data_IF_288988019377
#
_entry.id   IF_288988019377
#
_cell.length_a   1.000
_cell.length_b   1.000
_cell.length_c   1.000
_cell.angle_alpha   90.00
_cell.angle_beta   90.00
_cell.angle_gamma   90.00
#
_symmetry.space_group_name_H-M   'P 1'
#
loop_
_entity.id
_entity.type
_entity.pdbx_description
1 polymer ?
#
# COMPACT_ATOMS: atom_id res chain seq x y z
N UNK A 1 -20.06 14.70 -30.08
CA UNK A 1 -18.43 14.40 -31.21
C UNK A 1 -18.02 13.76 -30.55
N UNK A 2 -17.12 12.71 -30.11
CA UNK A 2 -16.24 11.94 -29.27
C UNK A 2 -15.45 12.84 -29.09
N UNK A 3 -14.65 12.78 -27.95
CA UNK A 3 -13.41 14.12 -27.34
C UNK A 3 -12.02 12.88 -27.97
N UNK A 4 -10.88 13.81 -28.01
CA UNK A 4 -9.70 13.34 -28.92
C UNK A 4 -9.42 11.97 -27.85
N UNK A 5 -9.33 11.57 -26.62
CA UNK A 5 -9.17 10.77 -25.91
C UNK A 5 -10.17 9.37 -26.07
N UNK A 6 -11.76 9.97 -26.22
CA UNK A 6 -12.73 8.69 -26.84
C UNK A 6 -12.04 7.82 -28.07
N UNK A 7 -11.77 9.06 -29.03
CA UNK A 7 -11.34 8.68 -30.61
C UNK A 7 -9.70 7.67 -30.42
N UNK A 8 -8.63 8.14 -29.98
CA UNK A 8 -7.75 7.49 -29.22
C UNK A 8 -7.99 6.35 -28.70
N UNK A 9 -9.27 5.56 -27.83
CA UNK A 9 -9.17 4.77 -27.06
C UNK A 9 -10.16 3.66 -28.18
N UNK A 10 -10.81 4.36 -29.18
CA UNK A 10 -11.59 3.38 -29.97
C UNK A 10 -10.39 2.96 -31.01
N UNK A 11 -9.45 3.68 -31.81
CA UNK A 11 -8.36 3.38 -32.10
C UNK A 11 -7.55 2.45 -31.65
N UNK A 12 -6.94 2.51 -30.35
CA UNK A 12 -6.16 1.69 -29.59
C UNK A 12 -6.72 0.11 -29.23
N UNK A 13 -8.09 0.16 -29.07
CA UNK A 13 -8.87 -0.90 -28.98
C UNK A 13 -9.47 -1.98 -30.68
N UNK A 14 -9.61 -1.06 -31.32
CA UNK A 14 -10.06 -1.76 -32.51
C UNK A 14 -8.46 -2.45 -33.28
N UNK A 15 -7.25 -1.45 -33.22
CA UNK A 15 -6.24 -2.36 -33.72
C UNK A 15 -5.85 -2.97 -33.07
N UNK A 16 -6.24 -2.96 -31.39
CA UNK A 16 -5.52 -3.92 -30.55
C UNK A 16 -4.17 -3.37 -30.15
N UNK A 17 -3.88 -2.37 -30.07
CA UNK A 17 -2.53 -1.65 -29.89
C UNK A 17 -2.28 -1.46 -28.35
N UNK A 18 -2.66 -2.06 -27.20
CA UNK A 18 -2.62 -1.58 -26.26
C UNK A 18 -0.88 -2.28 -25.66
N UNK A 19 -0.68 -3.62 -25.91
CA UNK A 19 0.63 -3.95 -25.76
C UNK A 19 1.31 -2.80 -25.75
N UNK A 20 1.57 -2.63 -27.78
CA UNK A 20 2.89 -1.81 -28.40
C UNK A 20 2.80 -0.13 -27.56
N UNK A 21 1.42 0.24 -27.22
CA UNK A 21 1.67 1.72 -26.64
C UNK A 21 2.25 1.23 -25.40
N UNK A 22 2.00 0.67 -24.32
CA UNK A 22 2.21 0.32 -23.23
C UNK A 22 3.98 -0.08 -23.28
N UNK A 23 4.49 -0.89 -24.02
CA UNK A 23 5.82 -0.82 -24.28
C UNK A 23 6.40 0.43 -24.66
N UNK A 24 5.82 1.25 -25.59
CA UNK A 24 6.35 2.40 -26.14
C UNK A 24 6.31 3.43 -24.81
N UNK A 25 5.79 3.54 -23.84
CA UNK A 25 5.81 4.88 -22.74
C UNK A 25 6.67 3.66 -21.91
N UNK A 26 6.85 2.42 -21.98
CA UNK A 26 7.88 1.51 -20.98
C UNK A 26 9.48 1.93 -21.46
N UNK A 27 9.69 2.32 -22.76
CA UNK A 27 10.77 2.32 -23.42
C UNK A 27 11.46 4.02 -23.43
N UNK A 28 9.85 5.02 -23.60
CA UNK A 28 10.36 6.25 -23.40
C UNK A 28 10.31 7.19 -21.90
N UNK A 29 10.41 5.91 -20.52
CA UNK A 29 10.45 6.39 -19.34
C UNK A 29 11.76 6.49 -18.82
N UNK A 30 12.13 7.45 -18.56
CA UNK A 30 13.66 7.92 -17.96
C UNK A 30 13.99 7.03 -16.73
N UNK A 31 15.11 6.37 -16.82
CA UNK A 31 15.82 6.11 -15.55
C UNK A 31 16.53 6.81 -14.67
N UNK A 32 16.38 7.50 -13.39
CA UNK A 32 16.81 8.15 -13.10
C UNK A 32 17.53 7.53 -11.63
N UNK A 33 18.81 7.73 -11.24
CA UNK A 33 19.82 7.41 -10.48
C UNK A 33 18.74 6.86 -8.85
N UNK A 34 18.81 6.10 -8.41
CA UNK A 34 18.19 5.19 -7.08
C UNK A 34 19.23 4.80 -6.44
N UNK A 35 20.45 4.86 -6.11
CA UNK A 35 21.51 4.66 -5.47
C UNK A 35 21.23 4.37 -4.15
N UNK A 36 20.90 5.45 -3.03
CA UNK A 36 20.36 5.16 -2.09
C UNK A 36 19.61 3.68 -1.03
N UNK A 37 18.37 3.77 -2.01
CA UNK A 37 17.83 2.42 -2.10
C UNK A 37 18.52 0.97 -2.59
N UNK A 38 19.45 1.38 -3.39
CA UNK A 38 20.69 -0.18 -3.16
C UNK A 38 21.84 0.08 -2.47
N UNK A 39 21.70 0.69 -1.49
CA UNK A 39 22.84 1.15 -0.19
C UNK A 39 22.37 -0.47 0.85
N UNK A 40 23.36 -1.11 1.09
CA UNK A 40 23.44 -2.35 1.66
C UNK A 40 22.54 -2.64 3.34
N UNK A 41 22.86 -1.51 3.93
CA UNK A 41 21.68 -1.40 4.97
C UNK A 41 20.42 -0.83 4.34
N UNK A 42 19.99 -0.65 3.36
CA UNK A 42 18.43 -0.50 3.22
C UNK A 42 17.91 -1.68 2.57
N UNK A 43 18.83 -2.78 2.32
CA UNK A 43 18.11 -3.93 1.56
C UNK A 43 16.64 -4.83 2.46
N UNK A 44 16.62 -4.59 3.54
CA UNK A 44 15.50 -4.93 4.31
C UNK A 44 14.25 -3.96 4.45
N UNK A 45 14.63 -2.65 3.84
CA UNK A 45 13.59 -1.56 4.01
C UNK A 45 12.93 -1.77 2.76
N UNK A 46 13.75 -2.71 1.69
CA UNK A 46 12.73 -2.91 0.39
C UNK A 46 12.18 -4.05 0.16
N UNK A 47 10.72 -4.52 -0.13
CA UNK A 47 9.95 -5.39 -0.57
C UNK A 47 10.46 -5.88 -1.96
N UNK A 48 10.60 -5.16 -2.72
CA UNK A 48 11.03 -5.72 -3.87
C UNK A 48 12.33 -5.37 -4.65
N UNK A 49 13.33 -6.12 -5.06
CA UNK A 49 14.64 -5.58 -5.69
C UNK A 49 14.82 -4.87 -6.46
N UNK A 50 13.61 -5.08 -7.59
CA UNK A 50 13.29 -4.30 -8.91
C UNK A 50 12.77 -3.14 -8.69
N UNK A 51 12.16 -3.06 -7.42
CA UNK A 51 11.17 -1.68 -6.95
C UNK A 51 11.68 -0.75 -6.10
N UNK A 52 12.33 0.47 -6.59
CA UNK A 52 13.04 1.81 -5.97
C UNK A 52 12.61 3.01 -6.22
N UNK A 53 12.61 3.55 -5.14
CA UNK A 53 12.39 5.80 -5.15
C UNK A 53 13.21 5.96 -5.99
N UNK A 54 13.21 6.73 -6.59
CA UNK A 54 14.74 7.83 -7.15
C UNK A 54 14.83 8.54 -6.01
N UNK A 55 16.41 9.21 -6.59
CA UNK A 55 17.27 9.58 -4.84
C UNK A 55 16.43 11.05 -5.22
N UNK A 56 15.98 11.35 -6.48
CA UNK A 56 15.49 13.31 -6.52
C UNK A 56 13.97 12.83 -5.42
N UNK A 57 13.26 12.41 -5.94
CA UNK A 57 11.95 12.29 -5.37
C UNK A 57 11.60 11.20 -4.45
N UNK A 58 12.41 10.51 -3.47
CA UNK A 58 12.38 9.60 -2.62
C UNK A 58 12.38 10.63 -1.44
N UNK A 59 10.89 10.41 -0.46
CA UNK A 59 11.04 10.70 0.96
C UNK A 59 11.87 10.22 1.77
N UNK A 60 12.06 11.44 2.69
CA UNK A 60 13.47 11.28 3.27
C UNK A 60 12.88 11.38 4.73
N UNK A 61 12.76 10.69 5.48
CA UNK A 61 12.38 10.66 7.37
C UNK A 61 13.64 11.58 7.86
N UNK A 62 13.19 12.46 8.76
CA UNK A 62 13.45 13.40 9.55
C UNK A 62 13.78 12.39 11.06
N UNK A 63 14.46 12.85 11.61
CA UNK A 63 14.65 12.13 13.16
C UNK A 63 14.99 10.60 13.41
N UNK A 64 15.43 10.04 12.17
CA UNK A 64 16.00 8.59 12.18
C UNK A 64 17.40 8.80 11.89
N UNK A 65 17.92 7.56 12.55
CA UNK A 65 19.45 7.15 12.37
C UNK A 65 19.56 7.05 10.91
N UNK A 66 18.52 6.44 10.12
CA UNK A 66 18.52 6.11 8.77
C UNK A 66 17.03 6.84 8.05
N UNK A 67 17.58 7.65 7.06
CA UNK A 67 16.75 8.54 6.60
C UNK A 67 15.40 7.63 5.44
N UNK A 68 16.11 6.34 5.05
CA UNK A 68 15.45 5.68 4.11
C UNK A 68 14.18 5.21 4.31
N UNK A 69 13.14 5.45 3.05
CA UNK A 69 11.83 4.84 3.14
C UNK A 69 11.50 4.17 1.53
N UNK A 70 11.00 3.46 0.90
CA UNK A 70 10.52 2.93 -0.19
C UNK A 70 9.46 3.71 -0.91
N UNK A 71 9.27 5.39 -0.59
CA UNK A 71 8.23 6.16 -0.99
C UNK A 71 9.11 7.35 -1.76
N UNK A 72 7.86 7.50 -2.73
CA UNK A 72 8.14 8.40 -4.23
C UNK A 72 7.27 10.03 -3.42
N UNK A 73 7.79 10.96 -3.50
CA UNK A 73 6.98 12.17 -3.80
C UNK A 73 6.81 12.76 -5.36
N UNK A 74 5.11 12.09 -5.89
CA UNK A 74 4.84 12.45 -6.78
C UNK A 74 4.37 13.88 -6.76
N UNK A 75 5.12 14.73 -7.30
CA UNK A 75 4.62 16.14 -7.80
C UNK A 75 3.89 16.77 -9.25
N UNK A 76 2.40 16.81 -8.96
CA UNK A 76 2.24 17.10 -10.32
C UNK A 76 1.67 18.76 -10.56
N UNK A 77 2.35 19.86 -11.14
CA UNK A 77 2.51 21.18 -10.28
C UNK A 77 1.32 21.70 -11.27
N UNK A 78 0.98 21.43 -12.52
CA UNK A 78 -0.02 21.89 -13.39
C UNK A 78 -1.55 21.06 -12.56
N UNK A 79 -1.41 19.85 -12.28
CA UNK A 79 -2.72 19.73 -11.77
C UNK A 79 -3.06 20.15 -10.08
N UNK A 80 -1.90 21.06 -9.50
CA UNK A 80 -1.37 21.28 -8.39
C UNK A 80 -1.69 19.98 -7.39
N UNK A 81 -1.62 19.00 -7.62
CA UNK A 81 -1.91 17.82 -6.90
C UNK A 81 -0.84 16.94 -6.72
N UNK A 82 -0.13 16.68 -5.29
CA UNK A 82 0.97 15.28 -4.90
C UNK A 82 0.53 14.79 -4.31
N UNK A 83 1.65 13.58 -4.76
CA UNK A 83 1.13 11.80 -3.83
C UNK A 83 2.36 11.42 -3.64
N UNK A 84 2.05 10.91 -2.41
CA UNK A 84 3.29 9.70 -1.63
C UNK A 84 3.10 8.32 -2.22
N UNK A 85 3.65 7.92 -3.31
CA UNK A 85 3.27 6.02 -3.65
C UNK A 85 4.34 5.65 -2.74
N UNK A 86 4.37 4.46 -2.54
CA UNK A 86 5.05 3.77 -1.12
C UNK A 86 4.86 2.22 -1.95
N UNK A 87 5.61 1.15 -1.18
CA UNK A 87 5.43 -0.03 -1.01
C UNK A 87 4.63 -0.24 0.06
N UNK A 88 3.67 -1.25 0.34
CA UNK A 88 2.74 -2.09 1.07
C UNK A 88 4.00 -2.38 2.11
N UNK A 89 3.45 -1.90 3.65
CA UNK A 89 4.90 -1.83 4.54
C UNK A 89 5.55 -3.05 5.00
N UNK A 90 6.73 -3.49 4.94
CA UNK A 90 7.06 -4.49 5.54
C UNK A 90 6.72 -4.74 7.21
N UNK A 91 6.47 -5.88 8.31
CA UNK A 91 6.91 -5.49 9.87
C UNK A 91 7.74 -4.90 10.04
N UNK A 92 9.32 -4.45 9.79
CA UNK A 92 10.12 -3.49 9.76
C UNK A 92 10.00 -2.43 9.83
N UNK A 93 9.12 -1.67 8.62
CA UNK A 93 8.70 -0.55 8.70
C UNK A 93 7.31 -0.49 8.49
N UNK A 94 6.83 -0.48 9.19
CA UNK A 94 5.12 0.10 9.63
C UNK A 94 5.55 1.02 10.47
N UNK A 95 6.43 1.09 11.74
CA UNK A 95 7.05 2.52 12.08
C UNK A 95 7.25 3.65 11.47
N UNK A 96 8.29 3.13 10.27
CA UNK A 96 8.59 4.00 8.92
C UNK A 96 7.18 4.50 8.28
N UNK A 97 6.95 4.21 8.15
CA UNK A 97 5.60 4.18 7.51
C UNK A 97 4.30 5.24 7.93
N UNK A 98 4.86 5.33 9.48
CA UNK A 98 3.68 6.23 10.02
C UNK A 98 4.68 7.29 10.94
N UNK A 99 5.58 7.17 10.98
CA UNK A 99 6.63 8.62 10.79
C UNK A 99 6.34 9.18 9.66
N UNK A 100 6.67 8.61 8.38
CA UNK A 100 6.37 9.29 6.89
C UNK A 100 4.91 10.07 7.00
N UNK A 101 4.02 9.37 7.36
CA UNK A 101 2.61 10.07 7.36
C UNK A 101 2.59 11.21 8.34
N UNK A 102 2.81 10.77 9.52
CA UNK A 102 3.43 12.36 10.77
C UNK A 102 3.98 13.50 9.88
N UNK A 103 5.25 13.32 9.22
CA UNK A 103 6.16 14.44 8.97
C UNK A 103 5.53 14.65 7.65
N UNK A 104 4.92 14.39 6.69
CA UNK A 104 4.39 14.97 5.74
C UNK A 104 3.22 15.35 5.56
N UNK A 105 2.55 15.41 7.04
CA UNK A 105 1.60 15.70 7.47
C UNK A 105 0.48 15.62 6.61
N UNK A 106 0.03 14.09 6.22
CA UNK A 106 -0.69 13.34 5.46
C UNK A 106 -1.93 13.16 6.21
N UNK A 107 -3.63 13.66 5.33
CA UNK A 107 -4.72 13.19 5.82
C UNK A 107 -5.13 12.03 5.34
N UNK A 108 -4.93 11.57 4.29
CA UNK A 108 -5.64 10.18 3.75
C UNK A 108 -4.36 9.35 3.16
N UNK A 109 -4.57 7.77 3.64
CA UNK A 109 -3.96 6.53 3.35
C UNK A 109 -4.95 6.05 2.52
N UNK A 110 -4.31 5.64 1.19
CA UNK A 110 -5.18 4.42 0.14
C UNK A 110 -4.39 3.32 -0.45
N UNK A 111 -5.07 2.53 0.41
CA UNK A 111 -4.47 0.79 0.47
C UNK A 111 -5.04 0.21 -0.77
N UNK A 112 -4.68 -0.06 -1.97
CA UNK A 112 -5.29 -0.33 -2.97
C UNK A 112 -5.29 -2.04 -3.16
N UNK A 113 -4.67 -2.77 -1.89
CA UNK A 113 -4.32 -4.45 -2.08
C UNK A 113 -4.73 -4.95 -0.85
N UNK A 114 -4.65 -6.47 -0.92
CA UNK A 114 -5.25 -6.91 1.00
C UNK A 114 -3.77 -7.43 1.32
N UNK A 115 -3.92 -7.63 2.66
CA UNK A 115 -2.90 -8.24 3.43
C UNK A 115 -2.06 -9.43 2.69
N UNK A 116 -3.18 -10.48 2.08
CA UNK A 116 -2.46 -12.07 1.72
C UNK A 116 -3.03 -11.57 -0.12
N UNK A 117 -2.44 -12.33 -1.00
CA UNK A 117 -3.05 -12.12 -2.33
C UNK A 117 -2.71 -13.42 -2.75
N UNK A 118 -3.35 -14.19 -3.63
CA UNK A 118 -2.62 -15.43 -4.04
C UNK A 118 -1.79 -16.34 -3.35
N UNK A 119 -2.48 -16.43 -1.59
CA UNK A 119 -1.41 -16.88 -0.68
C UNK A 119 -0.14 -16.70 -0.16
N UNK A 120 0.49 -15.13 -0.69
CA UNK A 120 1.38 -14.77 -0.54
C UNK A 120 0.86 -13.17 0.14
N UNK A 121 1.86 -12.90 1.04
CA UNK A 121 1.80 -11.95 1.59
C UNK A 121 2.65 -10.50 1.53
N UNK A 122 1.72 -9.24 0.85
CA UNK A 122 1.47 -8.21 -0.29
C UNK A 122 1.79 -7.10 0.98
N UNK A 123 1.88 -6.93 1.72
CA UNK A 123 1.86 -6.25 2.97
C UNK A 123 1.69 -6.92 4.29
N UNK A 124 2.59 -6.12 5.38
CA UNK A 124 1.99 -6.10 6.78
C UNK A 124 0.36 -5.65 7.20
N UNK A 125 0.33 -6.27 8.12
CA UNK A 125 -0.52 -5.60 9.33
C UNK A 125 -0.47 -4.45 9.55
N UNK A 126 -0.01 -3.03 9.36
CA UNK A 126 0.18 -2.01 9.46
C UNK A 126 -0.74 -1.00 10.55
N UNK A 127 -2.03 -1.49 10.62
CA UNK A 127 -3.18 -0.61 11.30
C UNK A 127 -4.36 -1.44 12.21
N UNK A 128 -4.50 -1.00 13.05
CA UNK A 128 -5.64 -1.93 13.99
C UNK A 128 -6.55 -2.51 13.63
N UNK A 129 -7.04 -3.63 13.85
CA UNK A 129 -8.32 -4.20 13.06
C UNK A 129 -9.39 -4.17 14.09
N UNK A 130 -8.97 -4.18 16.27
CA UNK A 130 -9.60 -4.09 16.86
C UNK A 130 -9.73 -3.30 17.76
N UNK A 131 -10.35 -2.92 18.50
CA UNK A 131 -10.06 -1.83 19.70
C UNK A 131 -8.70 -1.62 20.32
N UNK A 132 -7.58 -2.64 20.12
CA UNK A 132 -6.10 -2.24 20.07
C UNK A 132 -5.54 -1.31 19.47
N UNK A 133 -4.94 -1.00 20.08
CA UNK A 133 -3.69 0.28 19.82
C UNK A 133 -2.80 -0.60 19.40
N UNK A 134 -2.13 -0.06 18.04
CA UNK A 134 -0.61 -0.68 17.89
C UNK A 134 0.26 0.36 18.08
N UNK A 135 1.36 -0.21 18.67
CA UNK A 135 2.44 0.63 19.53
C UNK A 135 3.15 0.89 18.68
N UNK A 136 4.26 2.01 18.11
CA UNK A 136 5.43 1.34 17.46
C UNK A 136 6.15 2.22 18.14
N UNK A 137 7.11 2.03 18.96
CA UNK A 137 8.02 2.52 20.26
C UNK A 137 9.24 3.03 19.43
N UNK A 138 9.90 2.77 18.01
CA UNK A 138 10.85 2.76 17.46
C UNK A 138 10.51 4.24 16.88
N UNK A 139 9.93 4.77 16.32
CA UNK A 139 9.10 5.98 16.03
C UNK A 139 8.13 6.75 17.17
N UNK A 140 7.97 6.10 18.21
CA UNK A 140 7.30 7.23 18.98
C UNK A 140 5.93 7.21 19.06
N UNK A 141 5.10 6.33 18.32
CA UNK A 141 3.71 6.62 17.47
C UNK A 141 3.43 5.69 18.03
N UNK A 142 1.85 5.33 17.88
CA UNK A 142 0.69 4.55 18.27
C UNK A 142 -0.36 5.13 17.21
N UNK A 143 -0.86 3.92 16.84
CA UNK A 143 -2.32 3.55 15.91
C UNK A 143 -3.48 3.53 16.79
N UNK A 144 -4.76 3.95 16.79
CA UNK A 144 -5.88 3.19 17.19
C UNK A 144 -6.80 3.36 15.89
N UNK A 145 -7.86 2.20 16.01
CA UNK A 145 -9.08 2.22 15.50
C UNK A 145 -9.99 3.13 16.14
N UNK A 146 -10.61 4.36 15.37
CA UNK A 146 -11.86 5.05 15.72
C UNK A 146 -13.24 4.97 15.39
N UNK A 147 -13.38 4.37 14.22
CA UNK A 147 -14.49 3.91 13.32
C UNK A 147 -14.25 3.16 12.13
N UNK A 148 -15.37 1.95 11.46
CA UNK A 148 -14.88 1.63 10.79
C UNK A 148 -16.26 1.34 9.55
N UNK A 149 -16.17 1.76 8.12
CA UNK A 149 -17.24 1.77 7.45
C UNK A 149 -16.70 0.99 6.43
N UNK A 150 -17.88 -0.40 6.52
CA UNK A 150 -17.03 -1.86 5.50
C UNK A 150 -18.14 -1.65 4.28
N UNK A 151 -18.16 -1.40 3.07
CA UNK A 151 -18.75 -1.84 1.85
C UNK A 151 -18.68 -2.88 0.96
N UNK A 152 -19.24 -3.55 0.15
CA UNK A 152 -18.63 -4.56 -0.33
C UNK A 152 -17.36 -4.74 -1.33
N UNK A 153 -16.68 -3.20 -1.83
CA UNK A 153 -15.45 -3.79 -2.37
C UNK A 153 -14.38 -2.64 -1.71
N UNK A 154 -14.88 -2.00 -1.04
CA UNK A 154 -13.83 -1.14 -0.06
C UNK A 154 -14.35 -1.22 1.69
N UNK A 155 -13.48 -0.69 2.18
CA UNK A 155 -13.48 0.07 3.54
C UNK A 155 -12.87 1.30 3.76
N UNK A 156 -13.48 1.77 4.83
CA UNK A 156 -13.18 3.49 5.12
C UNK A 156 -12.73 2.76 6.68
N UNK A 157 -11.73 3.12 7.15
CA UNK A 157 -11.50 3.35 8.49
C UNK A 157 -10.52 4.37 9.08
N UNK A 158 -11.65 5.26 10.02
CA UNK A 158 -10.88 6.38 10.96
C UNK A 158 -10.10 5.96 12.00
N UNK A 159 -8.85 6.53 12.01
CA UNK A 159 -7.65 6.26 12.57
C UNK A 159 -7.24 7.60 13.69
N UNK A 160 -6.78 7.19 14.42
CA UNK A 160 -6.59 8.05 15.36
C UNK A 160 -4.98 7.98 15.33
N UNK A 161 -3.19 8.72 14.77
CA UNK A 161 -2.09 8.52 15.07
C UNK A 161 -1.80 9.45 15.97
N UNK A 162 -0.91 8.98 16.84
CA UNK A 162 -0.53 9.82 18.08
C UNK A 162 0.83 9.77 18.32
N UNK A 163 1.71 11.25 18.13
CA UNK A 163 2.76 11.20 18.75
C UNK A 163 3.11 10.90 20.13
N UNK A 164 3.52 9.92 20.64
CA UNK A 164 3.55 9.79 22.40
C UNK A 164 4.19 10.98 23.08
N UNK A 165 5.39 11.09 22.30
CA UNK A 165 6.02 11.91 23.02
C UNK A 165 5.50 13.11 23.55
N UNK A 166 4.48 13.87 22.40
CA UNK A 166 4.09 14.70 22.44
C UNK A 166 3.26 14.77 23.13
N UNK A 167 2.08 14.15 23.07
CA UNK A 167 0.40 13.91 22.71
C UNK A 167 -0.35 14.21 21.65
N UNK A 168 0.27 15.32 20.96
CA UNK A 168 -0.19 15.55 19.95
C UNK A 168 -0.89 14.26 18.90
N UNK A 169 -2.02 14.43 18.66
CA UNK A 169 -3.30 13.44 17.82
C UNK A 169 -3.68 13.59 16.72
N UNK A 170 -3.82 12.94 15.15
CA UNK A 170 -4.68 13.56 14.20
C UNK A 170 -4.98 11.86 13.96
N UNK A 171 -6.42 12.79 13.17
CA UNK A 171 -7.38 11.98 12.78
C UNK A 171 -6.67 11.66 11.21
N UNK A 172 -6.46 10.54 10.15
CA UNK A 172 -6.68 9.99 9.39
C UNK A 172 -7.33 8.82 8.70
N UNK A 173 -8.06 9.17 7.58
CA UNK A 173 -8.68 9.00 6.68
C UNK A 173 -8.15 7.29 6.06
N UNK A 174 -8.38 5.69 6.29
CA UNK A 174 -7.87 4.79 5.42
C UNK A 174 -8.57 4.38 4.55
N UNK A 175 -8.21 4.80 3.37
CA UNK A 175 -9.17 3.90 2.49
C UNK A 175 -8.86 2.90 1.93
N UNK A 176 -9.62 1.58 1.68
CA UNK A 176 -9.13 0.32 1.96
C UNK A 176 -9.74 -0.02 0.44
N UNK A 177 -9.68 -0.03 -0.35
CA UNK A 177 -10.12 -0.89 -1.81
C UNK A 177 -9.60 -2.80 -1.83
N UNK A 178 -10.54 -3.51 -1.47
CA UNK A 178 -10.79 -4.80 -1.02
C UNK A 178 -10.76 -5.61 -2.24
N UNK A 179 -11.20 -5.93 -3.34
CA UNK A 179 -11.87 -6.47 -4.38
C UNK A 179 -10.83 -5.83 -5.64
N UNK A 180 -9.49 -5.28 -5.78
CA UNK A 180 -8.01 -5.37 -6.85
C UNK A 180 -7.52 -6.39 -6.99
N UNK A 181 -8.10 -6.95 -7.81
CA UNK A 181 -7.03 -8.21 -8.36
C UNK A 181 -5.62 -8.00 -7.93
N UNK A 182 -4.54 -8.60 -8.28
CA UNK A 182 -2.82 -8.33 -8.35
C UNK A 182 -2.45 -8.69 -10.06
N UNK A 183 -1.74 -7.36 -10.22
CA UNK A 183 -1.56 -7.64 -12.06
C UNK A 183 -3.26 -7.72 -12.68
N UNK A 184 -4.53 -7.52 -11.92
CA UNK A 184 -5.58 -7.49 -12.86
C UNK A 184 -6.30 -5.80 -12.63
N UNK A 185 -7.01 -5.88 -12.90
CA UNK A 185 -8.13 -4.56 -13.15
C UNK A 185 -9.52 -4.45 -12.50
N UNK A 186 -10.02 -3.47 -11.78
CA UNK A 186 -11.16 -3.51 -10.98
C UNK A 186 -12.21 -4.24 -12.37
N UNK A 187 -13.14 -4.69 -11.94
CA UNK A 187 -14.42 -5.79 -12.38
C UNK A 187 -15.17 -4.48 -13.32
N UNK A 188 -15.24 -3.04 -13.26
CA UNK A 188 -15.70 -2.36 -13.74
C UNK A 188 -15.15 -0.64 -13.66
N UNK A 189 -15.33 0.29 -14.29
CA UNK A 189 -14.60 1.68 -13.86
C UNK A 189 -15.22 2.30 -12.93
N UNK A 190 -16.65 1.85 -13.16
CA UNK A 190 -17.60 2.49 -11.84
C UNK A 190 -17.33 2.29 -10.38
N UNK A 191 -16.85 1.02 -10.41
CA UNK A 191 -16.45 1.03 -8.52
C UNK A 191 -14.89 1.79 -8.31
N UNK A 192 -14.28 1.91 -9.12
CA UNK A 192 -13.18 2.61 -9.03
C UNK A 192 -13.49 3.97 -9.00
N UNK A 193 -14.47 4.30 -9.89
CA UNK A 193 -14.30 6.20 -9.70
C UNK A 193 -15.40 5.79 -8.33
N UNK A 194 -16.55 5.65 -8.31
CA UNK A 194 -17.06 5.75 -6.86
C UNK A 194 -15.72 5.60 -5.75
N UNK A 195 -14.96 4.60 -5.37
CA UNK A 195 -13.91 4.86 -4.75
C UNK A 195 -13.30 6.09 -4.83
N UNK A 196 -12.88 6.21 -5.82
CA UNK A 196 -11.81 7.89 -6.46
C UNK A 196 -12.37 9.11 -5.60
N UNK A 197 -13.67 8.93 -6.18
CA UNK A 197 -14.68 10.24 -5.44
C UNK A 197 -15.04 10.05 -3.84
N UNK A 198 -15.38 8.92 -3.72
CA UNK A 198 -15.22 8.76 -1.71
C UNK A 198 -13.91 9.70 -1.61
N UNK A 199 -12.74 9.04 -2.27
CA UNK A 199 -11.44 9.92 -1.50
C UNK A 199 -11.61 11.21 -1.44
N UNK A 200 -11.95 11.97 -3.04
CA UNK A 200 -11.82 13.61 -3.49
C UNK A 200 -12.79 14.37 -2.35
N UNK A 201 -14.00 13.21 -2.21
CA UNK A 201 -14.80 14.36 -0.94
C UNK A 201 -14.70 14.17 0.46
N UNK A 202 -14.02 13.45 0.98
CA UNK A 202 -13.47 13.51 2.08
C UNK A 202 -12.42 14.62 2.13
N UNK A 203 -12.02 15.61 1.03
CA UNK A 203 -11.51 16.69 1.38
C UNK A 203 -9.61 16.66 1.62
N UNK A 204 -9.17 15.06 1.62
CA UNK A 204 -7.70 14.50 2.13
C UNK A 204 -6.54 14.88 0.61
N UNK A 205 -7.34 14.81 -0.24
CA UNK A 205 -6.40 15.12 -1.56
C UNK A 205 -6.31 16.68 -1.92
N UNK A 206 -6.46 17.54 -1.29
CA UNK A 206 -7.06 19.48 -1.30
C UNK A 206 -5.40 19.46 -0.96
N UNK A 207 -5.15 21.09 -1.77
CA UNK A 207 -3.48 20.94 -0.92
C UNK A 207 -3.81 21.74 0.63
N UNK A 208 -4.36 22.07 1.48
CA UNK A 208 -4.40 22.33 2.18
C UNK A 208 -4.05 21.55 3.35
N UNK A 209 -3.74 20.26 2.72
CA UNK A 209 -3.12 18.88 3.70
C UNK A 209 -1.79 18.56 2.78
N UNK A 210 -0.93 17.57 3.39
CA UNK A 210 -0.07 17.16 2.73
C UNK A 210 -0.10 16.78 1.64
N UNK A 211 0.24 15.59 1.02
CA UNK A 211 0.35 14.32 0.18
C UNK A 211 -0.49 13.32 0.65
N UNK A 212 -1.83 13.18 -0.05
CA UNK A 212 -1.89 11.61 0.13
C UNK A 212 -1.46 10.66 -0.23
N UNK A 213 -0.93 9.33 1.35
CA UNK A 213 -0.13 8.04 0.57
C UNK A 213 -0.86 7.05 0.15
N UNK A 214 0.05 6.65 -1.42
CA UNK A 214 -1.00 5.54 -1.88
C UNK A 214 -0.15 4.06 -1.91
N UNK A 215 -0.34 2.89 -1.58
CA UNK A 215 -0.41 2.12 -2.02
C UNK A 215 -0.78 0.69 -2.36
N UNK A 216 -0.07 0.06 -3.01
CA UNK A 216 -0.57 -0.93 -3.09
C UNK A 216 0.81 -1.99 -2.19
N UNK A 217 1.11 -3.38 -3.51
CA UNK A 217 2.47 -3.91 -2.67
C UNK A 217 3.40 -3.48 -2.84
N UNK A 218 3.75 -3.76 -4.37
CA UNK A 218 5.35 -2.43 -5.11
C UNK A 218 4.53 -0.94 -4.73
N UNK A 219 3.62 -0.73 -4.74
CA UNK A 219 3.29 0.92 -5.09
C UNK A 219 3.77 1.30 -6.46
N UNK A 220 3.26 0.86 -7.19
CA UNK A 220 3.26 1.27 -8.82
C UNK A 220 2.85 0.66 -9.58
N UNK A 221 1.81 -0.68 -10.07
CA UNK A 221 0.71 -0.83 -10.26
C UNK A 221 -0.31 -0.12 -10.34
N UNK A 222 -1.09 -0.53 -9.06
CA UNK A 222 -2.64 -0.10 -8.98
C UNK A 222 -2.58 1.42 -8.39
N UNK A 223 -1.23 1.49 -7.47
CA UNK A 223 -1.11 3.02 -7.26
C UNK A 223 -0.91 3.96 -8.41
N UNK A 224 -0.15 3.19 -9.49
CA UNK A 224 0.05 4.40 -10.77
C UNK A 224 -1.25 4.40 -11.37
N UNK A 225 -2.10 3.36 -11.38
CA UNK A 225 -3.46 3.61 -12.09
C UNK A 225 -4.49 4.49 -11.33
N UNK A 226 -4.82 4.38 -9.74
CA UNK A 226 -5.19 5.44 -9.24
C UNK A 226 -4.75 6.72 -9.41
N UNK A 227 -3.40 6.98 -9.16
CA UNK A 227 -2.89 8.63 -8.98
C UNK A 227 -3.12 9.10 -10.78
N UNK A 228 -2.77 8.11 -11.67
CA UNK A 228 -2.87 8.65 -13.29
C UNK A 228 -4.91 9.28 -13.57
N UNK A 229 -5.40 8.42 -13.54
CA UNK A 229 -6.49 8.60 -13.43
C UNK A 229 -7.11 10.21 -12.73
N UNK A 230 -6.88 10.03 -11.28
CA UNK A 230 -7.15 11.35 -10.53
C UNK A 230 -6.55 12.80 -10.84
N UNK A 231 -5.35 12.42 -11.50
CA UNK A 231 -4.25 13.44 -12.09
C UNK A 231 -5.08 13.68 -13.35
N UNK A 232 -5.14 12.79 -14.02
CA UNK A 232 -6.18 13.75 -15.52
C UNK A 232 -7.54 13.96 -14.99
N UNK A 233 -8.20 13.37 -14.30
CA UNK A 233 -9.71 14.38 -13.90
C UNK A 233 -9.74 15.77 -13.36
N UNK A 234 -8.15 16.06 -12.27
CA UNK A 234 -8.37 17.02 -12.09
C UNK A 234 -8.21 17.81 -13.04
N UNK A 235 -6.85 17.74 -14.07
CA UNK A 235 -6.15 18.91 -15.58
C UNK A 235 -7.42 18.73 -16.06
N UNK A 236 -8.79 18.11 -16.33
CA UNK A 236 -9.68 17.97 -17.11
C UNK A 236 -10.84 19.05 -16.33
N UNK A 237 -10.78 19.01 -15.15
CA UNK A 237 -11.56 20.24 -14.67
C UNK A 237 -11.13 21.67 -14.54
N UNK A 238 -9.78 21.38 -15.25
CA UNK A 238 -9.25 22.80 -15.58
C UNK A 238 -9.36 23.36 -16.50
N UNK A 239 -9.75 22.56 -18.06
CA UNK A 239 -10.37 22.75 -19.13
C UNK A 239 -8.86 22.03 -19.94
N UNK A 240 -7.98 21.81 -19.33
CA UNK A 240 -6.80 21.45 -20.01
C UNK A 240 -7.08 19.90 -21.23
N UNK A 241 -6.58 20.15 -22.27
CA UNK A 241 -6.68 18.64 -22.84
C UNK A 241 -5.65 17.85 -22.79
N UNK A 242 -6.11 16.90 -22.23
CA UNK A 242 -4.84 15.61 -22.30
C UNK A 242 -4.43 14.64 -22.66
N UNK A 243 -3.48 14.73 -22.71
CA UNK A 243 -2.42 13.90 -23.55
C UNK A 243 -2.38 12.73 -22.23
N UNK A 244 -3.10 11.31 -22.06
CA UNK A 244 -2.69 9.95 -21.01
C UNK A 244 -1.14 9.91 -21.10
N UNK A 245 -0.95 9.59 -22.31
CA UNK A 245 0.28 8.91 -22.10
C UNK A 245 1.79 9.30 -21.89
N UNK A 246 1.54 11.34 -22.13
CA UNK A 246 2.55 12.19 -21.28
C UNK A 246 2.31 12.43 -19.83
N UNK A 247 0.79 12.27 -19.37
CA UNK A 247 1.17 12.74 -17.92
C UNK A 247 1.53 11.40 -17.32
N UNK A 248 1.13 9.93 -17.81
CA UNK A 248 2.47 9.06 -17.71
C UNK A 248 3.71 8.92 -17.37
N UNK A 249 3.91 9.64 -18.28
CA UNK A 249 5.45 9.54 -18.62
C UNK A 249 5.78 10.73 -17.64
N UNK A 250 5.15 11.46 -17.45
CA UNK A 250 5.92 12.40 -16.42
C UNK A 250 6.08 12.23 -15.24
N UNK A 251 4.52 11.48 -14.61
CA UNK A 251 4.75 11.11 -13.43
C UNK A 251 5.79 9.77 -13.37
N UNK A 252 5.90 9.17 -14.09
CA UNK A 252 7.68 8.13 -14.22
C UNK A 252 8.29 8.74 -14.17
N UNK A 253 8.62 10.02 -14.14
CA UNK A 253 10.13 10.77 -13.91
C UNK A 253 10.01 11.06 -12.00
N UNK A 254 8.96 10.45 -11.58
CA UNK A 254 9.47 10.49 -10.18
C UNK A 254 9.28 9.30 -8.83
N UNK A 255 8.33 8.34 -9.91
CA UNK A 255 8.59 6.66 -9.04
C UNK A 255 8.65 5.92 -11.04
N UNK A 256 9.40 4.62 -10.68
CA UNK A 256 9.75 3.85 -12.10
C UNK A 256 8.31 2.84 -12.27
N UNK A 257 8.39 2.56 -13.40
CA UNK A 257 6.98 1.77 -13.57
C UNK A 257 5.80 1.66 -13.08
N UNK A 258 5.19 2.89 -13.55
CA UNK A 258 3.74 3.33 -12.91
C UNK A 258 2.90 2.80 -14.11
N UNK A 259 2.13 1.81 -13.59
CA UNK A 259 1.28 1.02 -14.40
C UNK A 259 2.40 -0.13 -15.29
N UNK A 260 1.78 -0.98 -14.53
CA UNK A 260 2.42 -2.82 -15.06
C UNK A 260 1.96 -3.65 -16.00
N UNK A 261 0.44 -2.96 -16.43
CA UNK A 261 -0.02 -3.93 -17.38
C UNK A 261 -0.53 -3.21 -18.65
N UNK A 262 -0.39 -2.97 -19.75
CA UNK A 262 -1.09 -3.09 -20.75
C UNK A 262 -3.14 -3.00 -20.06
N UNK A 263 -3.55 -3.79 -19.59
CA UNK A 263 -4.79 -4.08 -18.86
C UNK A 263 -5.13 -2.65 -17.62
N UNK A 264 -3.76 -2.49 -17.18
CA UNK A 264 -3.94 -1.67 -16.48
C UNK A 264 -4.03 0.13 -17.28
N UNK A 265 -3.09 0.21 -18.37
CA UNK A 265 -3.35 1.58 -19.10
C UNK A 265 -4.33 1.51 -19.78
N UNK A 266 -5.26 0.56 -20.38
CA UNK A 266 -6.65 0.74 -20.82
C UNK A 266 -7.76 0.72 -19.98
N UNK A 267 -7.29 0.30 -18.61
CA UNK A 267 -8.58 0.09 -17.98
C UNK A 267 -8.49 1.75 -17.20
N UNK A 268 -7.11 2.79 -17.20
CA UNK A 268 -6.76 4.42 -16.80
C UNK A 268 -7.45 4.68 -17.75
N UNK A 269 -7.31 5.05 -18.92
CA UNK A 269 -8.26 5.30 -20.52
C UNK A 269 -9.90 5.29 -20.04
N UNK A 270 -10.39 3.80 -19.74
CA UNK A 270 -11.96 3.67 -19.53
C UNK A 270 -12.38 4.77 -18.53
N UNK A 271 -11.45 4.17 -17.34
CA UNK A 271 -11.79 5.03 -16.25
C UNK A 271 -11.76 6.82 -16.50
N UNK A 272 -10.72 7.59 -16.73
CA UNK A 272 -10.53 8.91 -17.55
C UNK A 272 -11.69 9.12 -17.86
N UNK A 273 -11.96 8.02 -19.07
CA UNK A 273 -13.41 8.80 -20.25
C UNK A 273 -15.04 8.74 -19.14
N UNK A 274 -15.22 7.47 -18.71
CA UNK A 274 -16.00 7.89 -17.90
C UNK A 274 -16.05 8.75 -16.45
N UNK A 275 -14.77 9.20 -16.13
CA UNK A 275 -15.13 10.13 -15.65
C UNK A 275 -15.41 11.59 -16.05
N UNK A 276 -14.78 11.89 -17.39
CA UNK A 276 -14.70 13.26 -17.55
C UNK A 276 -16.27 13.68 -17.75
N UNK A 277 -17.52 12.11 -18.14
CA UNK A 277 -18.80 12.59 -18.07
C UNK A 277 -19.78 13.18 -16.79
N UNK A 278 -18.55 13.45 -15.63
CA UNK A 278 -18.77 13.97 -14.14
C UNK A 278 -18.39 15.15 -14.38
N UNK A 279 -17.42 15.44 -14.84
CA UNK A 279 -16.96 16.94 -14.96
C UNK A 279 -17.96 17.49 -16.09
N UNK A 280 -18.53 16.96 -17.18
CA UNK A 280 -19.57 17.56 -17.97
C UNK A 280 -20.47 17.73 -17.46
N UNK A 281 -21.36 17.95 -16.61
CA UNK A 281 -22.39 18.40 -15.64
C UNK A 281 -23.35 17.35 -15.67
N UNK A 282 -22.98 16.03 -16.00
CA UNK A 282 -24.04 14.64 -15.52
C UNK A 282 -23.97 14.44 -14.20
N UNK A 283 -24.75 15.27 -13.39
CA UNK A 283 -24.86 15.22 -11.82
C UNK A 283 -25.13 13.95 -11.21
N UNK A 284 -25.99 13.18 -11.86
CA UNK A 284 -26.69 11.69 -11.66
C UNK A 284 -25.95 10.93 -11.81
N UNK A 285 -24.38 10.80 -12.81
CA UNK A 285 -23.35 9.51 -12.67
C UNK A 285 -22.82 9.31 -11.59
N UNK A 286 -22.60 9.96 -10.62
CA UNK A 286 -22.02 9.35 -9.09
C UNK A 286 -23.19 8.96 -8.82
N UNK A 287 -24.22 8.90 -8.42
CA UNK A 287 -25.48 8.08 -7.69
C UNK A 287 -25.23 7.06 -8.69
N UNK A 288 -25.27 7.27 -9.65
CA UNK A 288 -25.30 5.97 -11.04
C UNK A 288 -24.07 5.13 -10.50
N UNK A 289 -22.99 5.67 -10.79
CA UNK A 289 -22.06 4.59 -10.46
C UNK A 289 -21.78 3.99 -9.00
N UNK A 290 -22.50 4.43 -7.94
CA UNK A 290 -22.53 4.44 -6.64
C UNK A 290 -23.76 3.16 -6.56
N UNK A 291 -24.70 3.01 -7.51
CA UNK A 291 -25.51 1.83 -7.89
C UNK A 291 -25.34 1.03 -8.34
N UNK A 292 -24.08 1.23 -9.87
CA UNK A 292 -23.44 0.27 -10.46
C UNK A 292 -22.57 -0.61 -9.33
N UNK A 293 -21.85 -0.01 -8.72
CA UNK A 293 -20.80 -0.31 -8.11
C UNK A 293 -21.76 -1.31 -6.96
N UNK A 294 -22.83 -1.40 -6.52
CA UNK A 294 -23.26 -2.51 -5.55
C UNK A 294 -22.11 -2.49 -4.13
N UNK A 295 -22.45 -1.12 -4.00
CA UNK A 295 -21.28 -1.22 -2.40
C UNK A 295 -22.39 -1.22 -1.50
N UNK A 296 -23.55 -0.88 -1.24
CA UNK A 296 -24.52 -1.58 -0.12
C UNK A 296 -24.65 -3.03 0.09
N UNK A 297 -24.05 -3.98 -1.09
CA UNK A 297 -24.11 -5.20 -1.07
C UNK A 297 -22.99 -5.92 0.14
N UNK A 298 -23.53 -7.27 0.88
CA UNK A 298 -22.62 -7.99 1.91
C UNK A 298 -21.21 -7.88 1.03
N UNK A 299 -20.05 -7.51 1.70
CA UNK A 299 -18.84 -8.07 1.66
C UNK A 299 -18.59 -9.25 0.77
N UNK A 300 -17.52 -9.50 -0.57
CA UNK A 300 -17.39 -10.33 -1.11
C UNK A 300 -16.59 -11.80 0.09
N UNK A 301 -15.95 -10.89 0.66
CA UNK A 301 -14.76 -11.70 1.73
C UNK A 301 -15.02 -11.56 3.52
N UNK A 302 -14.95 -12.49 4.22
CA UNK A 302 -15.21 -12.37 5.52
C UNK A 302 -13.93 -11.97 5.62
N UNK A 303 -13.66 -10.64 6.71
CA UNK A 303 -12.53 -10.43 7.52
C UNK A 303 -11.97 -10.65 8.44
N UNK A 304 -11.96 -11.48 8.97
CA UNK A 304 -11.35 -13.15 10.03
C UNK A 304 -9.90 -12.86 10.24
N UNK A 305 -9.10 -12.28 10.75
CA UNK A 305 -8.07 -12.12 10.44
C UNK A 305 -7.43 -13.27 11.59
N UNK A 306 -7.52 -14.86 11.20
CA UNK A 306 -7.17 -15.97 11.85
C UNK A 306 -6.94 -17.12 11.09
N UNK A 307 -6.00 -17.11 10.32
CA UNK A 307 -4.99 -18.45 10.08
C UNK A 307 -3.36 -17.55 10.37
N UNK A 308 -2.63 -18.48 11.49
CA UNK A 308 -1.53 -18.31 11.49
C UNK A 308 -0.84 -19.32 10.29
N UNK A 309 -0.39 -18.37 9.22
CA UNK A 309 0.11 -19.19 7.96
C UNK A 309 1.89 -18.62 8.29
N UNK A 310 2.30 -19.68 8.32
CA UNK A 310 3.86 -19.98 8.41
C UNK A 310 4.40 -18.44 6.89
N UNK A 311 4.62 -17.50 7.44
CA UNK A 311 5.27 -16.45 6.81
C UNK A 311 5.78 -16.89 5.90
N UNK A 312 5.80 -16.94 4.63
CA UNK A 312 7.05 -16.62 3.49
C UNK A 312 6.87 -14.89 2.90
N UNK A 313 7.53 -14.58 3.48
CA UNK A 313 7.80 -13.13 2.36
C UNK A 313 8.19 -13.65 1.17
N UNK A 314 8.05 -13.15 0.34
CA UNK A 314 8.94 -12.86 -0.95
C UNK A 314 9.89 -12.13 -0.88
N UNK A 315 10.87 -12.93 -0.48
CA UNK A 315 12.50 -12.66 -0.73
C UNK A 315 13.36 -12.42 0.44
N UNK A 316 13.07 -12.84 1.45
CA UNK A 316 13.90 -13.38 2.46
C UNK A 316 13.68 -14.28 3.56
N UNK A 317 14.08 -15.17 4.06
CA UNK A 317 13.72 -16.19 4.89
C UNK A 317 14.40 -15.27 6.19
N UNK A 318 13.62 -14.51 6.81
CA UNK A 318 13.78 -14.23 8.10
C UNK A 318 13.92 -15.44 9.75
N UNK A 319 15.11 -16.32 9.86
CA UNK A 319 14.88 -17.18 10.81
C UNK A 319 14.82 -16.09 12.28
N UNK A 320 13.59 -16.68 12.98
CA UNK A 320 13.20 -16.06 14.40
C UNK A 320 14.23 -17.59 14.88
N UNK A 321 14.72 -17.29 15.99
CA UNK A 321 15.46 -18.54 16.72
C UNK A 321 14.26 -18.46 18.04
N UNK A 322 13.85 -19.76 18.26
CA UNK A 322 12.81 -19.94 19.52
C UNK A 322 13.04 -19.95 20.69
N UNK A 323 13.22 -19.04 21.15
CA UNK A 323 13.09 -19.29 22.83
C UNK A 323 12.11 -19.89 23.47
N UNK A 324 12.61 -21.19 24.20
CA UNK A 324 11.73 -22.56 24.72
C UNK A 324 11.42 -21.82 25.87
N UNK A 325 9.87 -20.91 26.16
CA UNK A 325 9.79 -20.72 27.49
C UNK A 325 8.58 -22.20 28.02
N UNK A 326 9.44 -23.29 28.77
CA UNK A 326 9.17 -24.42 29.43
C UNK A 326 8.10 -23.09 30.98
N UNK A 327 6.87 -23.48 31.03
CA UNK A 327 5.93 -23.22 32.37
C UNK A 327 5.12 -23.94 32.83
N UNK A 328 5.71 -25.01 33.96
CA UNK A 328 5.07 -26.07 34.49
C UNK A 328 4.24 -25.31 35.54
N UNK A 329 3.09 -26.13 34.65
CA UNK A 329 1.96 -26.40 36.13
C UNK A 329 1.46 -27.53 36.17
N UNK A 330 1.67 -28.62 36.82
CA UNK A 330 0.79 -29.85 37.24
C UNK A 330 0.78 -29.89 38.66
N UNK A 331 -0.38 -29.57 39.26
CA UNK A 331 -1.12 -30.01 40.89
C UNK A 331 -0.90 -31.52 41.01
N UNK A 332 -0.29 -31.90 42.41
CA UNK A 332 -0.82 -32.52 43.41
C UNK A 332 -0.62 -33.99 43.52
N UNK A 333 -0.11 -34.75 44.45
CA UNK A 333 -0.47 -35.35 45.16
C UNK A 333 0.04 -36.84 44.86
N UNK A 334 0.99 -37.45 45.80
CA UNK A 334 1.09 -38.64 45.98
C UNK A 334 1.66 -39.81 46.02
N UNK A 335 2.84 -41.03 46.30
CA UNK A 335 2.87 -41.86 47.06
C UNK A 335 3.51 -43.13 46.15
N UNK A 336 5.13 -43.08 46.49
CA UNK A 336 5.27 -44.94 46.84
C UNK A 336 6.89 -45.17 46.98
N UNK A 337 7.13 -45.28 47.82
CA UNK A 337 8.79 -46.00 48.37
C UNK A 337 9.02 -46.89 47.59
N UNK A 338 10.47 -47.16 47.27
CA UNK A 338 11.47 -48.30 47.46
C UNK A 338 12.72 -48.46 46.39
N UNK A 339 13.49 -48.19 47.03
CA UNK A 339 14.72 -49.17 47.50
C UNK A 339 15.37 -49.95 46.30
N UNK A 340 16.61 -50.04 45.65
CA UNK A 340 17.31 -50.41 46.43
C UNK A 340 18.71 -50.04 46.17
N UNK A 341 19.97 -49.97 47.04
CA UNK A 341 21.29 -50.38 46.38
C UNK A 341 21.62 -50.64 45.42
N UNK A 342 23.05 -50.84 44.91
CA UNK A 342 24.49 -51.29 45.90
C UNK A 342 25.67 -50.41 44.87
N UNK A 343 26.48 -50.12 45.61
CA UNK A 343 27.79 -50.48 44.82
C UNK A 343 28.53 -50.82 43.54
N UNK A 344 29.81 -50.56 43.41
CA UNK A 344 31.11 -49.95 44.30
C UNK A 344 31.84 -49.92 42.49
N UNK A 345 33.14 -48.99 42.35
CA UNK A 345 34.61 -49.16 42.32
C UNK A 345 35.38 -48.46 41.83
N UNK A 346 36.90 -48.30 42.67
CA UNK A 346 37.17 -47.02 42.33
C UNK A 346 38.13 -47.27 41.79
N UNK A 347 38.75 -46.14 40.73
CA UNK A 347 39.94 -45.22 40.67
C UNK A 347 40.48 -45.87 39.33
N UNK A 348 42.29 -45.89 39.23
CA UNK A 348 42.03 -44.13 38.59
C UNK A 348 43.03 -44.06 37.55
N UNK A 349 42.72 -42.76 36.85
CA UNK A 349 44.53 -42.01 36.11
C UNK A 349 45.54 -42.58 35.73
N UNK A 350 45.61 -42.36 34.51
CA UNK A 350 47.19 -41.95 33.86
C UNK A 350 47.23 -40.80 33.25
N UNK A 351 48.23 -39.65 33.10
CA UNK A 351 48.46 -38.80 32.63
C UNK A 351 49.67 -39.29 31.95
N UNK A 352 50.32 -38.37 30.46
CA UNK A 352 51.20 -37.60 30.43
C UNK A 352 51.69 -37.82 28.52
N UNK A 353 51.29 -37.28 27.30
CA UNK A 353 52.29 -36.02 26.90
C UNK A 353 51.59 -35.32 25.69
#
# INVERSE_FOLDING_TARGET
MPTSIEREFEELDTQRRWQPLYLEIRNESHDYPHRVAKFPENRNRNRYRDVSPYDHSRVKLQNAENDYINASLVDIEEAQRSYILTQGPLPNTCCHFWLMVWQQKTKAVVMLNRIVEKESVKCAQYWPTDDQEMLFKETGFSVKLLSEDVKSYYTVHLLQLENINSGETRTISHFHYTTWPDFGVPESPASFLNFLFKVRESGSLNPDHGPAVIHCSAGIGRSGTFSLVDTCLVLMEKGDDINIKQVLLNMRKYRMGLIQTPDQLRFSYMAIIEGAKCIKGDSGIQKRWKELSKEDLSPAFDHSPNKIMTEKYNGNRIGLEEEKLTGDRCTGLSSKMQDTMEENSERPRLTDT
#
